data_IF_361669564999
#
_entry.id   IF_361669564999
#
_cell.length_a   1.000
_cell.length_b   1.000
_cell.length_c   1.000
_cell.angle_alpha   90.00
_cell.angle_beta   90.00
_cell.angle_gamma   90.00
#
_symmetry.space_group_name_H-M   'P 1'
#
loop_
_entity.id
_entity.type
_entity.pdbx_description
1 polymer ?
#
# COMPACT_ATOMS: atom_id res chain seq x y z
N UNK A 1 -6.63 12.45 -14.21
CA UNK A 1 -5.16 12.88 -13.79
C UNK A 1 -5.32 14.15 -12.62
N UNK A 2 -4.73 14.09 -11.82
CA UNK A 2 -4.48 15.51 -10.66
C UNK A 2 -4.30 16.55 -11.45
N UNK A 3 -4.61 18.22 -11.36
CA UNK A 3 -4.24 19.39 -12.00
C UNK A 3 -2.42 19.82 -11.78
N UNK A 4 -1.85 19.35 -11.09
CA UNK A 4 -0.49 19.33 -10.95
C UNK A 4 0.02 18.51 -11.95
N UNK A 5 -0.39 16.83 -12.33
CA UNK A 5 -0.07 16.13 -13.17
C UNK A 5 -0.31 16.36 -14.56
N UNK A 6 -0.92 17.15 -14.82
CA UNK A 6 -1.27 17.53 -16.46
C UNK A 6 -0.45 18.94 -16.59
N UNK A 7 -0.23 19.43 -15.41
CA UNK A 7 0.83 20.51 -16.32
C UNK A 7 2.27 19.95 -16.03
N UNK A 8 2.42 18.82 -15.25
CA UNK A 8 3.99 18.48 -15.05
C UNK A 8 4.45 17.21 -16.32
N UNK A 9 3.69 16.73 -16.34
CA UNK A 9 3.96 15.75 -17.55
C UNK A 9 4.33 16.18 -19.05
N UNK A 10 3.77 16.95 -19.53
CA UNK A 10 4.38 17.48 -20.83
C UNK A 10 5.48 18.54 -20.67
N UNK A 11 5.77 18.94 -19.49
CA UNK A 11 7.20 19.71 -18.98
C UNK A 11 8.19 18.67 -19.03
N UNK A 12 7.97 17.60 -18.97
CA UNK A 12 8.81 16.19 -18.18
C UNK A 12 9.45 16.39 -16.89
N UNK A 13 8.36 16.57 -16.23
CA UNK A 13 8.67 17.46 -14.44
C UNK A 13 8.61 16.90 -13.64
N UNK A 14 7.80 15.31 -14.10
CA UNK A 14 7.33 14.53 -13.07
C UNK A 14 7.95 13.77 -12.18
N UNK A 15 9.12 13.38 -12.44
CA UNK A 15 10.29 13.28 -11.29
C UNK A 15 11.11 14.06 -10.64
N UNK A 16 10.92 15.10 -11.15
CA UNK A 16 11.47 16.08 -9.93
C UNK A 16 10.83 16.94 -9.27
N UNK A 17 9.40 16.96 -9.27
CA UNK A 17 8.45 17.62 -8.65
C UNK A 17 6.88 16.58 -9.14
N UNK A 18 7.34 15.41 -8.06
CA UNK A 18 5.94 14.54 -8.21
C UNK A 18 4.82 15.43 -7.57
N UNK A 19 3.79 15.18 -7.80
CA UNK A 19 2.38 15.80 -7.89
C UNK A 19 2.07 15.23 -6.59
N UNK A 20 2.52 14.41 -5.96
CA UNK A 20 2.14 13.30 -4.28
C UNK A 20 3.50 12.97 -4.07
N UNK A 21 3.48 13.11 -2.37
CA UNK A 21 4.06 11.72 -2.06
C UNK A 21 3.90 10.31 -2.51
N UNK A 22 3.10 9.56 -2.17
CA UNK A 22 3.18 8.10 -2.15
C UNK A 22 1.48 7.88 -2.80
N UNK A 23 1.41 6.43 -3.19
CA UNK A 23 0.25 5.88 -3.84
C UNK A 23 -0.12 5.74 -2.67
N UNK A 24 -1.57 5.38 -2.33
CA UNK A 24 -2.29 4.41 -1.56
C UNK A 24 -3.43 3.97 -2.16
N UNK A 25 -3.76 2.31 -2.54
CA UNK A 25 -4.63 1.73 -3.47
C UNK A 25 -4.96 0.86 -3.00
N UNK A 26 -7.16 1.06 -3.22
CA UNK A 26 -7.29 0.12 -2.57
C UNK A 26 -8.26 -0.85 -3.36
N UNK A 27 -8.39 -1.90 -3.41
CA UNK A 27 -8.72 -2.95 -4.55
C UNK A 27 -9.79 -4.13 -3.36
N UNK A 28 -11.52 -3.92 -3.92
CA UNK A 28 -11.41 -5.15 -3.58
C UNK A 28 -11.69 -6.07 -4.39
N UNK A 29 -10.97 -7.73 -3.20
CA UNK A 29 -11.20 -9.11 -3.77
C UNK A 29 -11.76 -9.46 -3.33
N UNK A 30 -11.56 -11.04 -3.45
CA UNK A 30 -12.79 -12.14 -3.18
C UNK A 30 -13.14 -12.30 -1.31
N UNK A 31 -14.37 -11.92 -0.99
CA UNK A 31 -14.53 -11.88 -0.35
C UNK A 31 -15.00 -13.49 0.55
N UNK A 32 -14.90 -14.55 0.11
CA UNK A 32 -14.98 -15.98 0.19
C UNK A 32 -13.50 -16.69 0.46
N UNK A 33 -13.37 -17.89 0.95
CA UNK A 33 -11.98 -18.77 1.01
C UNK A 33 -12.41 -19.03 -0.75
N UNK A 34 -10.34 -19.15 -1.27
CA UNK A 34 -10.32 -19.15 -2.31
C UNK A 34 -9.41 -20.61 -2.68
N UNK A 35 -9.23 -21.52 -3.23
CA UNK A 35 -8.97 -22.81 -3.48
C UNK A 35 -8.20 -22.87 -5.00
N UNK A 36 -6.91 -23.55 -5.24
CA UNK A 36 -6.17 -24.12 -6.56
C UNK A 36 -5.49 -25.81 -5.83
N UNK A 37 -6.93 -26.32 -7.04
CA UNK A 37 -6.27 -27.70 -6.66
C UNK A 37 -6.63 -28.49 -5.48
N UNK A 38 -7.57 -28.16 -4.39
CA UNK A 38 -7.87 -28.27 -3.25
C UNK A 38 -6.59 -27.39 -2.04
N UNK A 39 -5.34 -26.45 -2.37
CA UNK A 39 -4.65 -25.92 -1.97
C UNK A 39 -5.41 -24.60 -1.81
N UNK A 40 -5.63 -24.06 -0.29
CA UNK A 40 -5.90 -22.73 0.42
C UNK A 40 -5.24 -21.80 0.12
N UNK A 41 -6.13 -21.14 -0.37
CA UNK A 41 -5.25 -19.66 -0.39
C UNK A 41 -4.95 -18.85 0.91
N UNK A 42 -3.70 -18.29 0.87
CA UNK A 42 -3.38 -17.87 2.60
C UNK A 42 -3.73 -16.55 2.61
N UNK A 43 -2.76 -15.78 2.06
CA UNK A 43 -3.15 -14.26 1.46
C UNK A 43 -2.93 -13.69 -0.17
N UNK A 44 -3.35 -12.40 -0.44
CA UNK A 44 -2.74 -12.15 -1.52
C UNK A 44 -2.51 -10.84 -1.30
N UNK A 45 -1.28 -10.91 -1.57
CA UNK A 45 -0.10 -9.16 -1.24
C UNK A 45 0.11 -8.54 -2.82
N UNK A 46 -0.37 -7.81 -3.09
CA UNK A 46 -0.25 -6.64 -4.30
C UNK A 46 1.06 -6.41 -4.29
N UNK A 47 1.80 -6.40 -5.50
CA UNK A 47 3.35 -5.86 -5.87
C UNK A 47 3.18 -4.71 -6.90
N UNK A 48 2.68 -4.01 -6.45
CA UNK A 48 2.58 -2.80 -7.44
C UNK A 48 4.06 -2.15 -8.15
N UNK A 49 3.84 -0.59 -8.76
CA UNK A 49 4.79 -0.15 -9.11
C UNK A 49 5.34 0.83 -8.44
N UNK A 50 6.65 1.09 -8.03
CA UNK A 50 6.93 2.39 -7.96
C UNK A 50 7.97 3.26 -9.02
N UNK A 51 8.24 4.47 -8.86
CA UNK A 51 8.39 5.22 -10.16
C UNK A 51 9.20 6.30 -9.62
N UNK A 52 10.35 6.87 -10.40
CA UNK A 52 11.08 7.96 -10.12
C UNK A 52 10.20 9.25 -10.10
N UNK A 53 10.99 9.95 -8.44
CA UNK A 53 10.06 10.91 -7.53
C UNK A 53 9.16 10.43 -6.54
N UNK A 54 8.74 9.01 -6.64
CA UNK A 54 7.70 8.22 -6.06
C UNK A 54 8.39 6.82 -5.07
N UNK A 55 8.84 6.93 -4.00
CA UNK A 55 9.52 6.13 -3.43
C UNK A 55 8.39 4.74 -2.97
N UNK A 56 7.97 4.92 -2.53
CA UNK A 56 6.74 4.20 -2.15
C UNK A 56 5.37 3.70 -3.11
N UNK A 57 4.85 2.03 -3.08
CA UNK A 57 3.72 2.45 -3.42
C UNK A 57 3.07 1.67 -2.06
N UNK A 58 1.59 1.92 -1.77
CA UNK A 58 0.54 1.19 -0.85
C UNK A 58 -0.45 0.77 -1.43
N UNK A 59 -0.47 -0.47 -1.37
CA UNK A 59 -1.85 -1.41 -2.51
C UNK A 59 -2.57 -2.17 -1.39
N UNK A 60 -3.60 -2.07 -0.92
CA UNK A 60 -4.39 -3.23 -0.32
C UNK A 60 -5.79 -3.70 -0.97
N UNK A 61 -5.58 -5.15 -0.72
CA UNK A 61 -6.90 -5.62 -1.32
C UNK A 61 -7.64 -6.73 -0.22
N UNK A 62 -8.49 -6.81 -0.26
CA UNK A 62 -9.56 -7.31 0.40
C UNK A 62 -9.76 -9.05 0.35
N UNK A 63 -9.23 -9.90 1.29
CA UNK A 63 -9.41 -11.04 0.82
C UNK A 63 -10.08 -11.97 2.04
N UNK A 64 -11.25 -12.73 1.94
CA UNK A 64 -12.28 -13.42 2.73
C UNK A 64 -12.41 -12.45 4.01
N UNK A 65 -11.93 -12.30 5.29
CA UNK A 65 -12.35 -11.60 6.42
C UNK A 65 -11.09 -10.30 6.57
N UNK A 66 -9.65 -10.94 6.04
CA UNK A 66 -8.73 -9.67 5.85
C UNK A 66 -8.85 -8.70 5.14
N UNK A 67 -7.63 -8.01 5.11
CA UNK A 67 -7.25 -7.04 4.53
C UNK A 67 -5.80 -7.15 4.36
N UNK A 68 -5.36 -7.54 2.78
CA UNK A 68 -3.70 -7.82 2.82
C UNK A 68 -2.76 -6.44 2.02
N UNK A 69 -2.01 -5.99 2.68
CA UNK A 69 -1.24 -5.27 2.39
C UNK A 69 0.19 -5.43 1.87
N UNK A 70 0.21 -4.67 0.77
CA UNK A 70 1.59 -4.45 -0.13
C UNK A 70 2.42 -3.71 0.06
N UNK A 71 3.39 -3.40 0.22
CA UNK A 71 4.19 -2.47 0.25
C UNK A 71 5.58 -2.38 -0.84
N UNK A 72 5.70 -1.46 -1.40
CA UNK A 72 6.27 -1.48 -2.40
C UNK A 72 7.49 -0.21 -2.80
N UNK A 73 8.79 -0.51 -2.21
CA UNK A 73 9.62 0.47 -1.97
C UNK A 73 10.97 0.21 -2.70
N UNK A 74 11.36 1.80 -3.26
CA UNK A 74 12.89 1.70 -3.50
C UNK A 74 13.64 1.75 -2.62
N UNK A 75 14.25 0.37 -2.50
CA UNK A 75 15.62 -0.08 -1.18
C UNK A 75 16.19 1.10 -0.94
N UNK A 76 17.11 2.05 -2.07
CA UNK A 76 17.51 2.84 -1.71
C UNK A 76 17.47 4.23 -0.91
N UNK A 77 16.09 4.63 -1.62
CA UNK A 77 15.68 5.70 -1.17
C UNK A 77 14.94 5.39 -0.04
N UNK A 78 14.60 4.54 0.38
CA UNK A 78 13.49 4.21 1.71
C UNK A 78 14.22 2.92 2.36
N UNK A 79 15.29 3.10 2.91
CA UNK A 79 15.96 1.68 3.88
C UNK A 79 15.30 1.66 4.55
N UNK A 80 14.75 0.10 4.98
CA UNK A 80 14.35 -0.66 6.12
C UNK A 80 13.21 -0.23 5.87
N UNK A 81 12.63 -0.44 5.08
CA UNK A 81 10.90 0.05 4.54
C UNK A 81 9.96 -0.83 5.14
N UNK A 82 10.46 -2.52 5.37
CA UNK A 82 9.50 -3.30 6.35
C UNK A 82 9.54 -3.13 7.76
N UNK A 83 9.93 -1.91 8.12
CA UNK A 83 9.52 -1.41 9.74
C UNK A 83 8.47 -0.77 9.61
N UNK A 84 7.62 -0.44 8.23
CA UNK A 84 6.36 0.01 8.06
C UNK A 84 4.97 -0.78 8.35
N UNK A 85 6.02 -1.82 8.22
CA UNK A 85 4.57 -3.19 9.26
C UNK A 85 4.43 -2.90 10.57
N UNK A 86 5.22 -2.85 11.30
CA UNK A 86 5.46 -2.89 12.88
C UNK A 86 4.41 -1.00 13.13
N UNK A 87 5.02 -0.06 12.33
CA UNK A 87 4.19 1.48 12.42
C UNK A 87 2.64 0.83 12.17
N UNK A 88 2.76 -0.04 11.52
CA UNK A 88 0.90 -0.31 10.94
C UNK A 88 0.17 -0.79 12.00
N UNK A 89 1.02 -2.21 12.72
CA UNK A 89 0.54 -2.37 13.81
C UNK A 89 0.26 -1.74 15.01
N UNK A 90 1.69 -1.18 15.30
CA UNK A 90 1.44 -0.07 16.19
C UNK A 90 0.38 1.01 16.26
N UNK A 91 -0.01 1.42 15.11
CA UNK A 91 -0.72 2.56 14.74
C UNK A 91 -2.11 2.08 14.96
N UNK A 92 -2.46 0.60 14.37
CA UNK A 92 -4.15 -0.05 15.00
C UNK A 92 -4.62 0.12 16.33
N UNK A 93 -3.01 -0.93 17.32
CA UNK A 93 -3.04 -1.06 18.29
C UNK A 93 -3.46 0.46 19.26
N UNK A 94 -2.70 1.77 18.96
CA UNK A 94 -3.30 3.05 19.75
C UNK A 94 -4.67 3.55 19.30
N UNK A 95 -4.47 3.25 17.98
CA UNK A 95 -6.39 3.46 17.99
C UNK A 95 -7.44 2.66 18.47
N UNK A 96 -6.91 1.45 18.62
CA UNK A 96 -7.78 0.36 19.46
C UNK A 96 -7.83 0.94 21.01
N UNK A 97 -6.83 1.52 21.45
CA UNK A 97 -6.84 1.92 22.95
C UNK A 97 -7.30 3.19 22.93
N UNK A 98 -7.36 4.12 22.07
CA UNK A 98 -8.02 5.65 21.88
C UNK A 98 -9.73 5.30 22.16
N UNK A 99 -10.34 3.76 21.03
CA UNK A 99 -11.39 3.78 21.17
C UNK A 99 -11.76 3.21 22.72
N UNK A 100 -11.07 2.33 23.14
CA UNK A 100 -11.35 1.68 24.10
C UNK A 100 -11.56 0.09 23.72
N UNK A 101 -11.72 0.26 22.82
CA UNK A 101 -11.64 -1.22 22.07
C UNK A 101 -10.15 -2.01 22.68
N UNK A 102 -10.07 -2.67 23.70
CA UNK A 102 -9.37 -3.44 24.29
C UNK A 102 -9.60 -5.05 24.49
N UNK A 103 -9.32 -6.26 23.65
CA UNK A 103 -9.39 -7.05 24.05
C UNK A 103 -8.51 -7.47 25.24
#
# INVERSE_FOLDING_TARGET
LQVPAMLLLPLGLMSRLPPYNTVISNVPGPRQPMYWNGARLAGMYPASVVTEGIALNITMVTYNKNIDFGFMACRRSLPQAQRLIDYMEQAIVELEQAAGIVE
#
